data_IF_331502432784
#
_entry.id   IF_331502432784
#
_cell.length_a   1.000
_cell.length_b   1.000
_cell.length_c   1.000
_cell.angle_alpha   90.00
_cell.angle_beta   90.00
_cell.angle_gamma   90.00
#
_symmetry.space_group_name_H-M   'P 1'
#
loop_
_entity.id
_entity.type
_entity.pdbx_description
1 polymer ?
#
# COMPACT_ATOMS: atom_id res chain seq x y z
N UNK A 1 10.22 18.93 16.75
CA UNK A 1 10.61 17.06 16.15
C UNK A 1 9.70 17.31 15.16
N UNK A 2 9.79 16.67 13.83
CA UNK A 2 8.68 16.02 12.69
C UNK A 2 8.42 14.66 13.78
N UNK A 3 6.44 14.48 13.41
CA UNK A 3 6.01 13.46 14.21
C UNK A 3 5.94 12.43 13.20
N UNK A 4 7.11 11.18 13.57
CA UNK A 4 6.66 10.40 12.42
C UNK A 4 5.42 9.15 12.18
N UNK A 5 4.16 10.04 12.21
CA UNK A 5 2.95 9.22 11.83
C UNK A 5 2.99 7.98 11.25
N UNK A 6 3.46 8.08 9.97
CA UNK A 6 3.37 6.45 9.56
C UNK A 6 4.25 5.45 10.33
N UNK A 7 5.55 5.47 10.92
CA UNK A 7 6.25 4.56 11.62
C UNK A 7 6.15 4.27 13.25
N UNK A 8 4.37 4.50 13.45
CA UNK A 8 4.47 4.42 14.95
C UNK A 8 4.41 2.99 15.71
N UNK A 9 4.73 2.25 16.76
CA UNK A 9 4.73 1.36 16.74
C UNK A 9 6.31 0.43 15.93
N UNK A 10 6.84 0.99 15.56
CA UNK A 10 8.15 0.36 15.40
C UNK A 10 8.93 0.79 16.57
N UNK A 11 9.97 -0.48 16.49
CA UNK A 11 10.95 -0.57 17.62
C UNK A 11 11.79 0.96 17.59
N UNK A 12 12.24 1.63 18.84
CA UNK A 12 12.67 2.53 19.04
C UNK A 12 13.83 3.16 18.25
N UNK A 13 15.09 1.85 18.18
CA UNK A 13 16.38 2.34 17.63
C UNK A 13 15.90 2.10 15.56
N UNK A 14 14.96 2.11 15.69
CA UNK A 14 14.54 1.90 14.03
C UNK A 14 13.95 3.47 13.85
N UNK A 15 13.16 4.01 14.58
CA UNK A 15 12.76 5.62 15.08
C UNK A 15 13.88 6.84 14.63
N UNK A 16 15.01 6.30 15.71
CA UNK A 16 15.89 6.85 16.03
C UNK A 16 17.31 7.05 14.65
N UNK A 17 16.91 6.08 14.28
CA UNK A 17 17.61 6.19 12.96
C UNK A 17 16.83 6.75 11.56
N UNK A 18 15.63 6.27 11.42
CA UNK A 18 14.70 7.64 10.70
C UNK A 18 14.61 8.77 10.70
N UNK A 19 14.75 9.01 12.09
CA UNK A 19 14.88 10.47 12.49
C UNK A 19 16.48 11.21 12.03
N UNK A 20 17.51 10.52 12.23
CA UNK A 20 18.30 11.25 12.12
C UNK A 20 18.64 10.93 10.79
N UNK A 21 18.13 10.00 9.63
CA UNK A 21 18.26 10.37 8.31
C UNK A 21 17.21 11.66 7.95
N UNK A 22 16.13 11.91 8.26
CA UNK A 22 15.60 13.28 8.15
C UNK A 22 16.50 14.30 8.73
N UNK A 23 16.71 14.53 9.60
CA UNK A 23 17.84 16.09 10.22
C UNK A 23 18.90 15.87 9.05
N UNK A 24 19.47 15.21 8.59
CA UNK A 24 20.29 14.49 7.34
C UNK A 24 19.95 15.63 5.90
N UNK A 25 18.92 15.20 5.50
CA UNK A 25 18.28 14.93 4.29
C UNK A 25 18.75 14.06 3.57
N UNK A 26 18.84 12.46 3.88
CA UNK A 26 19.08 11.16 3.18
C UNK A 26 18.10 10.61 3.21
N UNK A 27 16.91 10.83 3.24
CA UNK A 27 15.55 9.86 3.25
C UNK A 27 15.74 9.56 2.28
N UNK A 28 15.68 10.58 0.69
CA UNK A 28 15.21 10.14 -0.45
C UNK A 28 16.79 9.46 -1.10
N UNK A 29 17.88 9.61 -0.43
CA UNK A 29 18.95 9.23 -0.97
C UNK A 29 18.60 7.77 -0.86
N UNK A 30 18.63 7.10 0.50
CA UNK A 30 18.49 6.30 0.56
C UNK A 30 17.24 5.02 -0.02
N UNK A 31 15.66 6.39 -0.71
CA UNK A 31 14.66 5.62 -1.00
C UNK A 31 15.18 5.56 -2.42
N UNK A 32 15.87 6.51 -3.48
CA UNK A 32 16.70 6.19 -4.75
C UNK A 32 17.24 5.13 -4.70
N UNK A 33 18.40 4.97 -3.75
CA UNK A 33 19.24 3.67 -3.64
C UNK A 33 18.86 2.41 -3.77
N UNK A 34 17.75 2.42 -2.96
CA UNK A 34 16.76 1.21 -3.10
C UNK A 34 15.86 0.74 -4.13
N UNK A 35 15.14 2.01 -4.56
CA UNK A 35 14.11 1.95 -5.77
C UNK A 35 14.56 3.17 -6.60
N UNK A 36 15.22 2.84 -7.69
CA UNK A 36 16.07 3.94 -8.28
C UNK A 36 15.12 4.62 -9.59
N UNK A 37 13.85 3.83 -9.72
CA UNK A 37 12.97 4.21 -10.54
C UNK A 37 11.28 3.86 -10.09
N UNK A 38 10.82 5.03 -10.74
CA UNK A 38 8.89 4.67 -10.70
C UNK A 38 8.33 3.33 -11.59
N UNK A 39 6.75 3.02 -11.01
CA UNK A 39 6.56 1.96 -11.98
C UNK A 39 5.96 2.92 -13.28
N UNK A 40 5.09 2.17 -14.36
CA UNK A 40 4.74 2.25 -15.46
C UNK A 40 2.88 2.71 -15.46
N UNK A 41 2.69 1.61 -14.26
CA UNK A 41 1.31 1.21 -13.61
C UNK A 41 0.31 2.51 -13.40
N UNK A 42 0.20 3.36 -14.09
CA UNK A 42 -0.39 4.89 -13.64
C UNK A 42 -1.72 4.98 -14.59
N UNK A 43 -2.27 4.22 -14.99
CA UNK A 43 -3.89 4.47 -15.74
C UNK A 43 -4.70 3.34 -14.20
N UNK A 44 -5.75 3.61 -14.49
CA UNK A 44 -6.86 2.62 -14.10
C UNK A 44 -6.45 1.42 -14.36
N UNK A 45 -7.24 1.32 -16.06
CA UNK A 45 -6.99 -0.19 -16.80
C UNK A 45 -5.74 -1.33 -16.25
N UNK A 46 -4.31 -0.69 -16.49
CA UNK A 46 -3.32 -0.82 -15.91
C UNK A 46 -3.22 -1.41 -14.50
N UNK A 47 -3.91 -0.42 -13.74
CA UNK A 47 -3.70 -1.27 -12.09
C UNK A 47 -4.90 -2.20 -12.06
N UNK A 48 -5.92 -2.09 -12.40
CA UNK A 48 -6.83 -3.11 -12.51
C UNK A 48 -6.23 -4.48 -13.03
N UNK A 49 -6.06 -4.57 -13.88
CA UNK A 49 -5.24 -5.53 -14.71
C UNK A 49 -4.13 -6.32 -13.73
N UNK A 50 -3.16 -5.55 -13.12
CA UNK A 50 -2.34 -5.76 -11.95
C UNK A 50 -2.72 -6.52 -10.96
N UNK A 51 -4.11 -6.01 -10.52
CA UNK A 51 -4.32 -6.52 -9.41
C UNK A 51 -5.33 -7.73 -9.45
N UNK A 52 -5.72 -7.53 -10.79
CA UNK A 52 -6.55 -9.19 -11.32
C UNK A 52 -5.89 -10.15 -11.36
N UNK A 53 -4.44 -9.85 -12.30
CA UNK A 53 -3.49 -10.87 -12.22
C UNK A 53 -2.75 -11.85 -11.10
N UNK A 54 -2.83 -10.47 -9.74
CA UNK A 54 -1.94 -11.12 -8.61
C UNK A 54 -3.15 -11.89 -7.68
N UNK A 55 -4.46 -11.16 -7.83
CA UNK A 55 -5.58 -11.74 -7.64
C UNK A 55 -5.65 -13.62 -8.25
N UNK A 56 -5.79 -13.50 -8.81
CA UNK A 56 -5.99 -14.64 -9.92
C UNK A 56 -4.41 -15.77 -9.79
N UNK A 57 -3.02 -15.28 -9.23
CA UNK A 57 -2.21 -15.76 -8.70
C UNK A 57 -2.56 -16.64 -7.39
N UNK A 58 -2.62 -15.98 -6.49
CA UNK A 58 -2.60 -16.10 -4.88
C UNK A 58 -3.97 -16.74 -4.68
N UNK A 59 -5.06 -15.95 -5.17
CA UNK A 59 -6.83 -16.01 -4.40
C UNK A 59 -7.41 -16.36 -4.94
N UNK A 60 -6.86 -17.41 -6.02
CA UNK A 60 -8.44 -17.78 -7.12
C UNK A 60 -10.05 -17.94 -6.45
N UNK A 61 -9.88 -18.40 -5.75
CA UNK A 61 -11.68 -18.87 -4.93
C UNK A 61 -11.80 -17.79 -3.89
N UNK A 62 -11.56 -16.75 -4.41
CA UNK A 62 -12.20 -15.06 -3.61
C UNK A 62 -13.51 -14.60 -4.43
N UNK A 63 -14.43 -13.54 -4.05
CA UNK A 63 -15.13 -12.39 -4.23
C UNK A 63 -14.25 -11.78 -5.10
N UNK A 64 -15.72 -11.84 -6.52
CA UNK A 64 -14.90 -10.77 -7.54
C UNK A 64 -14.60 -9.11 -7.35
N UNK A 65 -13.88 -8.50 -7.54
CA UNK A 65 -13.21 -7.53 -7.54
C UNK A 65 -14.15 -6.66 -8.55
N UNK A 66 -14.77 -5.81 -8.70
CA UNK A 66 -15.41 -5.50 -9.13
C UNK A 66 -14.90 -3.81 -9.68
N UNK A 67 -13.82 -3.22 -9.46
CA UNK A 67 -13.24 -1.90 -9.20
C UNK A 67 -11.63 -1.96 -8.47
N UNK A 68 -10.90 -1.53 -9.22
CA UNK A 68 -9.66 -1.11 -9.00
C UNK A 68 -9.52 0.12 -9.26
N UNK A 69 -9.16 1.13 -8.38
CA UNK A 69 -8.95 2.84 -8.98
C UNK A 69 -7.63 3.68 -8.22
N UNK A 70 -6.89 4.05 -8.84
CA UNK A 70 -6.47 5.46 -7.87
C UNK A 70 -7.43 6.33 -7.45
N UNK A 71 -7.00 7.01 -6.39
CA UNK A 71 -7.71 8.31 -5.63
C UNK A 71 -7.24 9.14 -5.00
N UNK A 72 -7.66 10.29 -5.98
CA UNK A 72 -7.28 11.71 -4.97
C UNK A 72 -6.96 12.03 -3.71
N UNK A 73 -8.55 11.13 -2.83
CA UNK A 73 -9.12 12.07 -1.99
C UNK A 73 -8.64 11.37 -0.71
N UNK A 74 -7.85 9.97 -0.95
CA UNK A 74 -7.49 9.14 0.58
C UNK A 74 -6.75 9.74 1.29
N UNK A 75 -7.14 10.07 2.32
CA UNK A 75 -6.44 10.53 3.29
C UNK A 75 -5.43 9.37 4.05
N UNK A 76 -4.07 9.38 4.08
CA UNK A 76 -2.96 8.23 4.12
C UNK A 76 -3.00 8.17 5.52
N UNK A 77 -2.89 9.15 5.96
CA UNK A 77 -2.69 9.04 7.79
C UNK A 77 -3.27 8.33 8.39
N UNK A 78 -4.61 7.92 7.77
CA UNK A 78 -5.32 7.42 9.16
C UNK A 78 -5.35 5.91 8.76
N UNK A 79 -5.06 5.62 7.39
CA UNK A 79 -5.03 3.61 7.02
C UNK A 79 -4.03 4.02 6.06
N UNK A 80 -2.31 3.91 6.44
CA UNK A 80 -1.39 4.32 6.02
C UNK A 80 -1.02 3.04 5.02
N UNK A 81 -1.81 2.53 4.61
CA UNK A 81 -1.34 1.28 3.21
C UNK A 81 -2.66 0.85 2.19
N UNK A 82 -3.57 1.31 2.57
CA UNK A 82 -4.63 1.87 1.70
C UNK A 82 -6.34 2.18 2.93
N UNK A 83 -7.32 2.20 2.04
CA UNK A 83 -8.13 2.24 2.34
C UNK A 83 -9.36 1.65 1.75
N UNK A 84 -9.78 0.21 2.56
CA UNK A 84 -10.44 -0.85 2.13
C UNK A 84 -11.71 0.23 2.29
N UNK A 85 -12.25 0.73 1.14
CA UNK A 85 -14.42 0.98 1.29
C UNK A 85 -14.62 -0.55 0.74
N UNK A 86 -14.78 -1.23 1.99
CA UNK A 86 -15.88 -2.17 1.28
C UNK A 86 -17.86 -1.62 1.11
N UNK A 87 -17.90 -1.20 -0.05
CA UNK A 87 -18.89 -0.81 -0.21
C UNK A 87 -19.77 -2.09 -0.74
N UNK A 88 -20.27 -2.36 0.09
CA UNK A 88 -22.12 -2.99 0.69
C UNK A 88 -22.77 -2.18 -0.21
N UNK A 89 -23.24 -2.61 -1.50
CA UNK A 89 -24.54 -1.96 -2.01
C UNK A 89 -25.75 -3.08 -2.08
N UNK A 90 -26.71 -2.89 -1.80
CA UNK A 90 -28.01 -3.66 -1.34
C UNK A 90 -28.53 -2.95 -2.84
N UNK A 91 -28.77 -4.40 -3.76
CA UNK A 91 -29.94 -4.42 -5.30
C UNK A 91 -31.10 -5.29 -4.86
N UNK A 92 -31.87 -5.04 -4.96
CA UNK A 92 -33.08 -5.83 -4.17
C UNK A 92 -32.99 -6.42 -2.41
N UNK A 93 -33.82 -7.37 -2.12
CA UNK A 93 -33.75 -7.91 -1.19
C UNK A 93 -32.44 -9.03 -1.24
N UNK A 94 -31.07 -8.88 -2.17
CA UNK A 94 -30.41 -9.61 -2.09
C UNK A 94 -28.64 -8.38 -1.78
N UNK A 95 -28.07 -8.80 -0.93
CA UNK A 95 -26.81 -8.06 -0.59
C UNK A 95 -25.59 -8.69 -1.66
N UNK A 96 -25.30 -8.20 -2.70
CA UNK A 96 -24.31 -7.93 -3.65
C UNK A 96 -22.90 -7.79 -3.70
N UNK A 97 -22.16 -8.16 -2.76
CA UNK A 97 -20.81 -7.81 -2.18
C UNK A 97 -20.54 -7.40 -3.26
N UNK A 98 -19.60 -6.57 -3.80
CA UNK A 98 -18.77 -5.82 -4.62
C UNK A 98 -17.51 -5.42 -4.26
N UNK A 99 -17.00 -6.22 -4.16
CA UNK A 99 -15.09 -5.76 -3.58
C UNK A 99 -14.49 -4.63 -4.50
N UNK A 100 -14.89 -3.58 -4.13
CA UNK A 100 -13.57 -2.08 -4.82
C UNK A 100 -12.11 -2.14 -3.85
N UNK A 101 -11.18 -2.15 -4.72
CA UNK A 101 -10.14 -1.48 -3.98
C UNK A 101 -9.68 -0.17 -4.30
N UNK A 102 -9.12 0.77 -3.35
CA UNK A 102 -8.85 2.18 -3.55
C UNK A 102 -7.28 2.39 -3.54
N UNK A 103 -6.60 2.95 -4.16
CA UNK A 103 -4.71 3.13 -4.06
C UNK A 103 -5.20 4.48 -3.61
N UNK A 104 -4.30 5.33 -2.83
CA UNK A 104 -3.70 6.37 -2.91
C UNK A 104 -3.26 6.85 -4.36
N UNK A 105 -3.63 8.10 -4.53
CA UNK A 105 -3.18 8.58 -6.26
C UNK A 105 -1.54 8.80 -6.41
N UNK A 106 -1.21 8.95 -4.80
CA UNK A 106 0.42 9.41 -4.92
C UNK A 106 1.42 8.42 -5.33
N UNK A 107 0.63 7.15 -5.04
CA UNK A 107 1.43 6.00 -5.22
C UNK A 107 1.01 5.86 -6.92
N UNK A 108 0.99 6.09 -7.83
CA UNK A 108 1.32 6.70 -9.22
C UNK A 108 2.70 6.53 -9.60
N UNK A 109 3.55 7.23 -8.91
CA UNK A 109 4.97 7.88 -9.19
C UNK A 109 5.56 6.48 -7.97
N UNK A 110 5.00 5.70 -7.40
CA UNK A 110 5.96 4.78 -6.64
C UNK A 110 6.72 3.91 -6.93
N UNK A 111 7.92 3.39 -6.32
CA UNK A 111 8.39 1.76 -6.92
C UNK A 111 7.36 0.93 -7.26
N UNK A 112 7.71 -0.11 -8.28
CA UNK A 112 6.49 -1.27 -8.55
C UNK A 112 6.36 -2.16 -6.90
N UNK A 113 8.07 -2.36 -6.06
CA UNK A 113 7.88 -3.23 -5.01
C UNK A 113 6.83 -2.75 -4.17
N UNK A 114 6.55 -1.14 -3.65
CA UNK A 114 5.59 -0.47 -2.95
C UNK A 114 4.54 -1.14 -3.35
N UNK A 115 4.11 -0.35 -4.66
CA UNK A 115 2.64 -0.40 -5.39
C UNK A 115 2.32 -2.09 -5.16
N UNK A 116 3.12 -3.04 -5.08
CA UNK A 116 2.77 -4.73 -5.55
C UNK A 116 2.46 -4.84 -3.68
N UNK A 117 3.46 -4.30 -2.52
CA UNK A 117 2.77 -4.77 -1.34
C UNK A 117 1.25 -3.80 -0.93
N UNK A 118 0.91 -3.09 -1.45
CA UNK A 118 -0.32 -2.06 -1.58
C UNK A 118 -0.82 -2.87 -1.53
N UNK A 119 -0.87 -3.93 -3.16
CA UNK A 119 -2.34 -4.40 -3.73
C UNK A 119 -2.32 -5.59 -2.85
N UNK A 120 -1.01 -6.00 -2.48
CA UNK A 120 -1.00 -7.64 -1.69
C UNK A 120 -1.82 -7.41 -0.32
N UNK A 121 -1.89 -6.05 0.07
CA UNK A 121 -2.64 -6.05 1.55
C UNK A 121 -4.17 -6.35 1.12
N UNK A 122 -4.55 -4.89 0.11
CA UNK A 122 -6.04 -4.87 -0.32
C UNK A 122 -6.35 -6.24 -0.61
N UNK A 123 -5.75 -7.01 -1.54
CA UNK A 123 -6.13 -8.42 -1.77
C UNK A 123 -6.72 -9.55 -0.57
N UNK A 124 -5.34 -9.49 0.31
CA UNK A 124 -5.56 -10.04 1.79
C UNK A 124 -6.94 -9.65 2.43
N UNK A 125 -7.26 -8.31 2.93
CA UNK A 125 -8.73 -8.09 3.32
C UNK A 125 -9.74 -8.26 2.60
N UNK A 126 -10.04 -9.28 1.71
CA UNK A 126 -10.57 -10.17 0.50
C UNK A 126 -11.13 -11.41 1.60
N UNK A 127 -10.02 -11.79 1.78
CA UNK A 127 -10.33 -12.84 2.66
C UNK A 127 -10.24 -12.94 4.22
N UNK A 128 -9.34 -11.64 4.75
CA UNK A 128 -9.00 -11.40 5.73
C UNK A 128 -9.29 -9.74 6.53
N UNK A 129 -10.55 -9.91 7.25
CA UNK A 129 -11.09 -8.53 7.87
C UNK A 129 -9.45 -7.68 7.99
N UNK A 130 -9.27 -8.44 9.46
CA UNK A 130 -8.80 -7.81 10.62
C UNK A 130 -7.37 -8.33 10.13
N UNK A 131 -6.01 -7.36 10.62
CA UNK A 131 -4.53 -7.40 10.82
C UNK A 131 -4.15 -8.21 11.85
N UNK A 132 -4.34 -9.63 11.57
CA UNK A 132 -4.14 -10.49 13.03
C UNK A 132 -3.02 -11.40 12.52
N UNK A 133 -2.64 -12.55 12.36
CA UNK A 133 -1.97 -13.95 11.81
C UNK A 133 -1.78 -13.97 10.89
N UNK A 134 -3.53 -14.42 10.84
CA UNK A 134 -3.88 -15.03 8.99
C UNK A 134 -3.67 -13.97 8.13
N UNK A 135 -4.09 -12.95 8.19
CA UNK A 135 -3.90 -12.04 7.47
C UNK A 135 -2.58 -11.86 6.94
N UNK A 136 -1.88 -11.44 7.96
CA UNK A 136 -0.34 -11.26 7.28
C UNK A 136 0.38 -12.25 7.02
N UNK A 137 0.09 -13.38 7.37
CA UNK A 137 0.58 -14.99 6.66
C UNK A 137 -0.07 -14.91 5.48
N UNK A 138 -1.07 -14.78 4.94
CA UNK A 138 -1.74 -14.06 3.61
C UNK A 138 -1.06 -13.34 2.87
N UNK A 139 -0.58 -12.31 3.59
CA UNK A 139 0.18 -11.18 2.63
C UNK A 139 1.58 -11.67 2.68
N UNK A 140 2.48 -12.28 3.23
CA UNK A 140 3.96 -13.06 3.44
C UNK A 140 3.37 -13.95 2.09
N UNK A 141 2.57 -14.80 1.94
CA UNK A 141 2.30 -15.93 1.13
C UNK A 141 2.11 -15.23 -0.51
N UNK A 142 1.68 -13.91 -0.85
CA UNK A 142 1.54 -13.46 -1.79
C UNK A 142 2.85 -12.35 -2.10
N UNK A 143 3.53 -12.07 -1.11
CA UNK A 143 4.59 -11.48 -1.55
C UNK A 143 5.43 -11.78 -0.23
N UNK A 144 7.19 -12.36 -0.18
CA UNK A 144 7.86 -13.13 0.70
C UNK A 144 8.69 -11.87 1.62
N UNK A 145 8.82 -10.55 0.58
CA UNK A 145 9.11 -9.39 1.82
C UNK A 145 8.35 -8.15 1.89
N UNK A 146 7.20 -8.55 2.25
CA UNK A 146 5.55 -8.25 2.58
C UNK A 146 5.99 -7.03 3.87
N UNK A 147 6.39 -7.48 4.81
CA UNK A 147 7.10 -6.54 6.14
C UNK A 147 8.19 -5.21 5.81
N UNK A 148 8.99 -5.87 4.89
CA UNK A 148 10.40 -4.89 4.40
C UNK A 148 9.77 -4.15 3.79
N UNK A 149 8.56 -4.45 2.93
CA UNK A 149 8.43 -3.30 1.80
C UNK A 149 7.08 -2.59 2.04
N UNK A 150 6.68 -3.23 3.58
CA UNK A 150 5.49 -2.32 4.44
C UNK A 150 5.87 -1.29 4.87
N UNK A 151 7.50 -1.44 5.70
CA UNK A 151 7.76 -0.97 6.35
C UNK A 151 8.67 0.33 5.10
N UNK A 152 9.27 0.09 3.86
CA UNK A 152 9.83 0.99 3.01
C UNK A 152 8.57 1.93 2.42
N UNK A 153 7.30 1.39 2.45
CA UNK A 153 6.41 2.47 2.21
C UNK A 153 5.92 3.26 3.13
N UNK A 154 6.15 3.03 3.96
CA UNK A 154 5.78 4.20 5.40
C UNK A 154 6.96 5.02 5.73
N UNK A 155 8.24 4.76 5.04
CA UNK A 155 9.29 5.24 5.01
C UNK A 155 9.05 5.69 3.75
N UNK A 156 8.28 6.26 2.29
CA UNK A 156 8.15 6.67 0.92
C UNK A 156 7.09 7.35 1.48
N UNK A 157 6.02 7.39 2.32
CA UNK A 157 5.09 8.15 2.73
C UNK A 157 5.77 9.16 3.74
N UNK A 158 6.68 9.27 4.87
CA UNK A 158 7.34 10.18 5.86
C UNK A 158 7.85 11.12 4.71
N UNK A 159 9.16 10.30 3.34
CA UNK A 159 9.63 11.44 2.32
C UNK A 159 8.68 12.00 2.06
N UNK A 160 7.89 11.87 1.00
CA UNK A 160 6.44 12.10 0.65
C UNK A 160 6.02 13.44 1.66
N UNK A 161 5.27 13.57 2.62
CA UNK A 161 5.01 14.01 3.92
C UNK A 161 6.01 15.18 3.91
N UNK A 162 6.97 15.00 4.29
CA UNK A 162 8.15 15.95 4.78
C UNK A 162 9.34 16.43 3.82
N UNK A 163 9.04 16.24 2.83
CA UNK A 163 10.11 16.61 1.28
C UNK A 163 9.69 16.33 0.06
N UNK A 164 8.29 16.14 0.15
CA UNK A 164 7.78 15.63 -1.06
C UNK A 164 8.61 14.75 -2.21
N UNK A 165 7.92 14.75 -3.45
CA UNK A 165 8.23 13.64 -4.31
C UNK A 165 9.72 12.70 -4.22
N UNK A 166 9.47 11.51 -4.29
CA UNK A 166 10.91 10.80 -4.29
C UNK A 166 11.45 11.04 -6.02
N UNK A 167 10.26 11.05 -6.84
CA UNK A 167 10.82 10.69 -8.52
C UNK A 167 10.28 12.30 -8.72
N UNK A 168 10.93 12.88 -9.48
CA UNK A 168 10.52 14.10 -10.58
C UNK A 168 9.34 13.46 -11.60
#
# INVERSE_FOLDING_TARGET
>A
MKQLKYLQGYPPHLLEQVQRLIEQDKLKDLLLKRYPKPHTITTEKALYDFTIDLKNQYIKKSAPLSKVNFDNKINVVNHALGLHTFVSRVHGNKLKAKNEIKIAALFKNAPLPLLRMIVVHELAHIKEKEHNKAFYQLCCHMEPNYHQLEFDTRLYLTQVEFFGPVYE
#
